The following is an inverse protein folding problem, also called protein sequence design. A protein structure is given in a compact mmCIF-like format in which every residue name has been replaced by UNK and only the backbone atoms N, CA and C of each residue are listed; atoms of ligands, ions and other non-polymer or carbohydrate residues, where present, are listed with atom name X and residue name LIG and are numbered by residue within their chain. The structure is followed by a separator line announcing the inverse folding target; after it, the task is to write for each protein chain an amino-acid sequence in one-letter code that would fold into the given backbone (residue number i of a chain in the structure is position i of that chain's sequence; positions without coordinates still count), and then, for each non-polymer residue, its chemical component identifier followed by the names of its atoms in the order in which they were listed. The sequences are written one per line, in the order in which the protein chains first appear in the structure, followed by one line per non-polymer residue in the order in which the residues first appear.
data_IF_901702557190
#
_entry.id   IF_901702557190
#
_cell.length_a   1.000
_cell.length_b   1.000
_cell.length_c   1.000
_cell.angle_alpha   90.00
_cell.angle_beta   90.00
_cell.angle_gamma   90.00
#
_symmetry.space_group_name_H-M   'P 1'
#
loop_
_entity.id
_entity.type
_entity.pdbx_description
1 polymer ?
#
# COMPACT_ATOMS: atom_id res chain seq x y z
N UNK A 1 -2.87 -10.36 9.94
CA UNK A 1 -2.86 -8.50 10.00
C UNK A 1 -2.30 -7.76 9.47
N UNK A 2 -2.48 -6.91 8.40
CA UNK A 2 -1.75 -5.67 8.22
C UNK A 2 -1.35 -4.86 9.53
N UNK A 3 0.11 -4.49 9.25
CA UNK A 3 0.53 -3.61 10.16
C UNK A 3 1.23 -2.23 9.22
N UNK A 4 1.66 -2.69 8.10
CA UNK A 4 2.05 -0.63 8.02
C UNK A 4 1.90 -0.94 6.44
N UNK A 5 1.08 0.37 5.89
CA UNK A 5 0.85 0.72 4.22
C UNK A 5 1.89 1.69 3.96
N UNK A 6 2.55 1.48 3.02
CA UNK A 6 3.21 2.81 2.41
C UNK A 6 2.84 2.44 0.53
N UNK A 7 3.15 3.78 0.25
CA UNK A 7 2.37 3.97 -0.70
C UNK A 7 3.67 5.54 -1.85
N UNK A 8 3.79 5.76 -2.92
CA UNK A 8 4.08 6.54 -3.92
C UNK A 8 3.97 6.76 -4.62
N UNK A 9 3.59 7.91 -4.80
CA UNK A 9 3.30 8.32 -6.25
C UNK A 9 1.30 7.40 -7.13
N UNK A 10 0.81 7.53 -6.01
CA UNK A 10 -0.93 6.66 -6.37
C UNK A 10 -1.89 7.78 -6.10
N UNK A 11 -2.79 8.49 -7.33
CA UNK A 11 -3.57 9.52 -7.40
C UNK A 11 -3.51 10.45 -6.86
N UNK A 12 -4.13 10.70 -5.73
CA UNK A 12 -3.75 12.05 -4.86
C UNK A 12 -2.65 11.73 -3.95
N UNK A 13 -1.96 10.46 -3.85
CA UNK A 13 -1.35 10.09 -2.65
C UNK A 13 0.19 10.27 -3.28
N UNK A 14 0.72 11.32 -2.82
CA UNK A 14 2.27 11.55 -2.93
C UNK A 14 3.14 10.62 -2.62
N UNK A 15 3.05 10.33 -1.04
CA UNK A 15 3.65 9.70 -0.69
C UNK A 15 3.01 9.56 1.21
N UNK A 16 2.51 8.39 1.16
CA UNK A 16 2.31 7.90 2.95
C UNK A 16 2.76 6.55 3.38
N UNK A 17 2.79 6.92 5.03
CA UNK A 17 3.96 5.55 5.44
C UNK A 17 2.78 5.77 6.59
N UNK A 18 1.76 5.10 6.55
CA UNK A 18 1.13 4.34 7.41
C UNK A 18 1.07 3.21 8.68
N UNK A 19 1.46 3.10 9.95
CA UNK A 19 0.97 2.28 10.83
C UNK A 19 -0.45 1.83 11.25
N UNK A 20 -0.25 0.90 11.22
CA UNK A 20 -2.22 0.06 11.00
C UNK A 20 -1.88 -0.38 12.67
N UNK A 21 -2.87 -0.39 13.64
CA UNK A 21 -3.28 -1.25 14.78
C UNK A 21 -4.50 -1.65 14.03
N UNK A 22 -5.04 -2.09 15.13
CA UNK A 22 -6.40 -3.10 14.97
C UNK A 22 -7.69 -2.70 14.60
N UNK A 23 -7.75 -1.21 14.92
CA UNK A 23 -9.03 -0.32 14.76
C UNK A 23 -8.31 1.09 14.46
N UNK A 24 -9.11 1.86 13.31
CA UNK A 24 -9.01 2.68 12.82
C UNK A 24 -10.04 3.75 12.47
N UNK A 25 -9.94 5.05 12.44
CA UNK A 25 -10.86 5.94 11.72
C UNK A 25 -10.15 7.23 10.86
N UNK A 26 -11.04 6.61 9.93
CA UNK A 26 -10.50 7.72 9.07
C UNK A 26 -11.28 9.26 8.68
N UNK A 27 -10.77 10.00 9.00
CA UNK A 27 -11.37 11.36 9.42
C UNK A 27 -11.00 11.97 8.25
N UNK A 28 -11.66 13.46 7.66
CA UNK A 28 -11.17 14.62 6.42
C UNK A 28 -11.78 14.88 5.92
N UNK A 29 -11.41 15.99 5.00
CA UNK A 29 -12.99 16.16 4.00
C UNK A 29 -12.96 15.67 2.58
N UNK A 30 -13.74 15.86 2.27
CA UNK A 30 -14.22 15.26 0.51
C UNK A 30 -12.76 15.45 -0.17
N UNK A 31 -12.80 14.24 -1.11
CA UNK A 31 -11.22 14.30 -2.01
C UNK A 31 -10.23 14.39 -1.29
N UNK A 32 -10.11 14.18 0.29
CA UNK A 32 -8.49 14.21 0.70
C UNK A 32 -8.01 13.04 0.77
N UNK A 33 -8.39 12.09 -0.06
CA UNK A 33 -7.81 10.58 -0.19
C UNK A 33 -7.90 9.86 0.73
N UNK A 34 -9.52 9.78 1.45
CA UNK A 34 -9.11 8.49 2.15
C UNK A 34 -9.97 7.26 1.19
N UNK A 35 -10.43 7.28 0.35
CA UNK A 35 -11.03 6.44 -0.78
C UNK A 35 -10.01 5.78 -1.56
N UNK A 36 -9.21 6.86 -1.88
CA UNK A 36 -7.88 6.45 -2.23
C UNK A 36 -6.76 5.49 -1.36
N UNK A 37 -6.40 5.64 -0.09
CA UNK A 37 -6.06 5.07 0.69
C UNK A 37 -6.42 3.57 1.10
N UNK A 38 -7.82 3.50 1.00
CA UNK A 38 -8.45 2.28 1.11
C UNK A 38 -8.51 1.46 -0.33
N UNK A 39 -8.41 2.40 -2.08
CA UNK A 39 -8.45 1.82 -2.49
C UNK A 39 -6.92 0.96 -3.27
N UNK A 40 -5.74 1.07 -2.45
CA UNK A 40 -4.21 1.04 -2.27
C UNK A 40 -4.67 -0.49 -1.42
N UNK A 41 -5.30 -1.26 -0.70
CA UNK A 41 -5.32 -2.45 -0.28
C UNK A 41 -6.08 -3.20 -0.99
N UNK A 42 -7.24 -2.60 -2.22
CA UNK A 42 -7.65 -3.23 -2.96
C UNK A 42 -7.45 -3.87 -4.09
N UNK A 43 -6.28 -2.45 -4.27
CA UNK A 43 -5.64 -2.68 -5.73
C UNK A 43 -4.47 -3.74 -5.49
N UNK A 44 -3.85 -3.94 -4.12
CA UNK A 44 -2.61 -4.68 -3.90
C UNK A 44 -3.67 -6.30 -3.71
N UNK A 45 -5.13 -6.26 -3.09
CA UNK A 45 -5.78 -7.69 -3.22
C UNK A 45 -6.03 -8.31 -4.69
N UNK A 46 -6.63 -6.93 -5.54
CA UNK A 46 -6.57 -7.47 -7.08
C UNK A 46 -5.14 -8.04 -7.75
N UNK A 47 -4.31 -7.17 -7.48
CA UNK A 47 -2.79 -7.38 -8.07
C UNK A 47 -2.36 -8.60 -7.66
N UNK A 48 -2.66 -9.35 -6.28
CA UNK A 48 -2.13 -10.49 -6.08
C UNK A 48 -3.08 -12.26 -6.30
N UNK A 49 -4.11 -11.25 -6.46
CA UNK A 49 -5.18 -12.56 -6.80
C UNK A 49 -5.52 -12.97 -8.60
N UNK A 50 -5.78 -11.76 -8.74
CA UNK A 50 -6.09 -11.62 -10.26
C UNK A 50 -5.20 -11.51 -11.31
N UNK A 51 -3.64 -10.51 -11.10
CA UNK A 51 -2.62 -10.24 -11.78
C UNK A 51 -2.70 -8.70 -11.93
N UNK A 52 -1.71 -8.29 -12.69
CA UNK A 52 -1.87 -6.40 -13.03
C UNK A 52 -2.98 -5.93 -14.05
N UNK A 53 -3.36 -6.87 -15.03
CA UNK A 53 -4.48 -6.24 -16.20
C UNK A 53 -5.31 -5.93 -15.47
N UNK A 54 -6.16 -6.85 -14.62
CA UNK A 54 -6.99 -6.92 -13.41
C UNK A 54 -7.39 -5.80 -12.50
N UNK A 55 -6.18 -6.05 -11.99
CA UNK A 55 -6.07 -4.77 -11.10
C UNK A 55 -5.96 -2.98 -11.62
N UNK A 56 -5.35 -3.29 -12.90
CA UNK A 56 -5.79 -2.05 -13.22
C UNK A 56 -7.14 -1.70 -14.58
N UNK A 57 -7.32 -2.65 -14.78
CA UNK A 57 -8.05 -2.82 -16.13
C UNK A 57 -9.76 -2.62 -15.23
N UNK A 58 -9.48 -2.59 -14.23
CA UNK A 58 -10.92 -2.83 -13.27
C UNK A 58 -10.71 -0.97 -12.39
N UNK A 59 -9.49 -0.43 -12.55
CA UNK A 59 -9.84 1.04 -12.07
C UNK A 59 -9.84 2.09 -13.31
N UNK A 60 -8.82 1.71 -14.14
CA UNK A 60 -8.54 2.60 -15.67
C UNK A 60 -8.40 2.29 -16.57
N UNK A 61 -8.59 3.06 -17.66
CA UNK A 61 -8.14 2.58 -19.85
C UNK A 61 -6.88 3.23 -19.36
N UNK A 62 -6.48 3.96 -18.69
CA UNK A 62 -5.05 4.88 -18.58
C UNK A 62 -4.10 4.68 -17.31
N UNK A 63 -3.19 4.26 -17.05
CA UNK A 63 -2.09 4.22 -16.40
C UNK A 63 -1.74 5.37 -15.34
N UNK A 64 -1.83 6.47 -16.26
CA UNK A 64 -1.38 7.47 -15.63
C UNK A 64 -2.45 8.41 -14.67
N UNK A 65 -3.90 7.48 -15.19
CA UNK A 65 -4.64 8.36 -13.79
C UNK A 65 -4.24 7.78 -12.25
N UNK A 66 -3.86 6.42 -12.15
CA UNK A 66 -3.14 5.62 -11.17
C UNK A 66 -2.06 6.43 -10.54
N UNK A 67 -1.14 7.25 -11.44
CA UNK A 67 0.03 8.06 -11.41
C UNK A 67 -0.13 9.44 -10.54
N UNK A 68 0.47 10.00 -9.43
CA UNK A 68 0.31 11.16 -8.85
C UNK A 68 0.39 12.22 -9.38
N UNK A 69 -0.65 12.96 -9.91
CA UNK A 69 -0.11 14.30 -11.02
C UNK A 69 0.02 13.91 -12.70
N UNK A 70 0.09 12.67 -12.79
CA UNK A 70 0.66 12.17 -14.10
C UNK A 70 2.14 12.49 -14.66
N UNK A 71 2.99 12.77 -13.42
CA UNK A 71 4.15 13.20 -13.22
C UNK A 71 5.24 12.44 -13.58
N UNK A 72 4.50 11.06 -13.42
CA UNK A 72 5.71 10.08 -13.18
C UNK A 72 5.30 8.67 -13.99
N UNK A 73 5.69 7.50 -14.41
CA UNK A 73 6.00 6.68 -15.72
C UNK A 73 5.51 5.33 -14.48
N UNK A 74 6.05 5.70 -13.30
CA UNK A 74 5.61 4.45 -11.72
C UNK A 74 4.94 5.22 -10.64
N UNK A 75 4.08 4.01 -10.23
CA UNK A 75 4.09 4.17 -8.95
C UNK A 75 4.52 3.11 -8.04
N UNK A 76 4.54 3.16 -6.69
CA UNK A 76 5.41 1.78 -5.77
C UNK A 76 4.65 1.62 -4.24
N UNK A 77 3.61 0.47 -3.92
CA UNK A 77 3.12 -0.04 -3.27
C UNK A 77 3.83 -1.26 -2.09
N UNK A 78 3.51 -0.90 -1.02
CA UNK A 78 4.23 -1.55 -0.02
C UNK A 78 3.10 -1.96 1.22
N UNK A 79 3.57 -2.93 1.58
CA UNK A 79 2.80 -3.33 2.95
C UNK A 79 3.51 -4.35 3.85
N UNK A 80 2.96 -4.50 4.90
CA UNK A 80 3.90 -5.09 6.29
C UNK A 80 2.42 -5.67 6.74
N UNK A 81 2.63 -6.88 7.21
CA UNK A 81 1.60 -7.73 7.60
C UNK A 81 2.28 -8.68 8.64
N UNK A 82 1.73 -9.26 9.72
CA UNK A 82 2.17 -10.48 10.91
C UNK A 82 1.86 -11.88 9.79
N UNK A 83 2.88 -12.30 9.92
CA UNK A 83 2.78 -13.85 9.42
C UNK A 83 1.84 -14.52 10.79
N UNK A 84 0.49 -15.04 10.44
CA UNK A 84 -0.33 -16.17 11.39
C UNK A 84 0.66 -17.15 12.20
N UNK A 85 0.14 -17.72 12.80
CA UNK A 85 1.02 -18.55 13.59
C UNK A 85 0.69 -19.76 13.03
N UNK A 86 -0.03 -20.52 12.47
CA UNK A 86 -0.16 -21.38 11.13
C UNK A 86 0.83 -21.60 10.14
N UNK A 87 1.15 -20.32 9.70
CA UNK A 87 1.97 -20.35 8.84
C UNK A 87 3.24 -19.96 8.91
N UNK A 88 3.53 -19.95 10.22
CA UNK A 88 4.80 -19.43 10.82
C UNK A 88 5.56 -20.79 11.45
N UNK A 89 4.66 -21.57 11.46
CA UNK A 89 4.87 -22.87 11.99
C UNK A 89 5.94 -23.72 10.67
N UNK A 90 5.36 -23.37 9.29
CA UNK A 90 5.40 -24.17 8.28
C UNK A 90 7.12 -23.36 8.23
N UNK A 91 7.67 -21.78 8.85
CA UNK A 91 8.82 -21.38 8.79
C UNK A 91 9.96 -22.12 9.38
N UNK A 92 9.68 -22.99 10.19
CA UNK A 92 10.74 -23.68 10.88
C UNK A 92 11.06 -22.78 12.43
N UNK A 93 12.08 -22.85 12.81
CA UNK A 93 12.72 -22.18 13.74
C UNK A 93 13.25 -21.14 13.54
N UNK A 94 12.72 -20.40 12.39
CA UNK A 94 13.19 -18.90 12.27
C UNK A 94 12.91 -17.91 12.69
N UNK A 95 13.74 -16.64 13.01
CA UNK A 95 12.61 -15.65 14.21
C UNK A 95 12.16 -14.82 13.44
N UNK A 96 11.67 -14.97 12.29
CA UNK A 96 10.51 -14.09 11.39
C UNK A 96 9.15 -14.03 12.09
N UNK A 97 8.76 -12.80 12.28
CA UNK A 97 6.90 -13.02 12.29
C UNK A 97 5.95 -12.08 11.52
N UNK A 98 7.06 -11.31 10.71
CA UNK A 98 6.12 -10.30 9.72
C UNK A 98 6.37 -10.69 8.02
N UNK A 99 5.51 -10.44 7.21
CA UNK A 99 6.38 -10.41 5.76
C UNK A 99 6.02 -8.55 4.96
N UNK A 100 6.82 -8.65 4.13
CA UNK A 100 6.84 -7.20 3.86
C UNK A 100 6.77 -7.49 2.18
N UNK A 101 5.83 -6.90 1.32
CA UNK A 101 5.39 -6.94 0.32
C UNK A 101 6.09 -5.33 -0.66
N UNK A 102 6.41 -5.14 -1.46
CA UNK A 102 6.92 -4.47 -2.07
C UNK A 102 6.43 -4.61 -3.73
N UNK A 103 5.65 -3.57 -4.40
CA UNK A 103 5.99 -3.73 -5.54
C UNK A 103 5.69 -2.40 -6.61
N UNK A 104 6.57 -2.06 -7.51
CA UNK A 104 6.72 -1.05 -8.87
C UNK A 104 5.88 -1.44 -9.72
N UNK A 105 4.97 -0.51 -9.86
CA UNK A 105 3.94 -1.26 -11.22
C UNK A 105 4.45 0.24 -12.26
N UNK A 106 4.87 0.34 -13.43
CA UNK A 106 4.91 1.63 -14.26
C UNK A 106 4.49 0.97 -15.34
N UNK A 107 4.38 2.14 -16.82
CA UNK A 107 4.10 1.90 -18.11
C UNK A 107 5.10 2.38 -18.65
N UNK A 108 5.72 1.61 -18.99
CA UNK A 108 6.94 1.60 -20.44
C UNK A 108 6.27 0.95 -22.16
N UNK A 109 6.87 2.02 -22.69
CA UNK A 109 6.64 1.68 -24.29
C UNK A 109 4.90 1.25 -24.05
N UNK A 110 4.07 1.90 -23.65
CA UNK A 110 2.29 1.89 -23.55
C UNK A 110 2.35 0.77 -22.94
N UNK A 111 2.82 -0.33 -22.42
CA UNK A 111 2.01 -1.38 -21.46
C UNK A 111 2.45 -1.17 -20.17
N UNK A 112 1.36 -1.58 -19.38
CA UNK A 112 1.77 -1.28 -17.78
C UNK A 112 2.22 -2.75 -17.29
N UNK A 113 3.26 -2.65 -16.29
CA UNK A 113 4.05 -3.77 -16.55
C UNK A 113 4.27 -3.56 -14.78
N UNK A 114 4.79 -4.59 -13.85
CA UNK A 114 5.80 -4.55 -13.09
C UNK A 114 7.12 -4.86 -13.10
N UNK A 115 7.58 -3.51 -12.59
CA UNK A 115 8.83 -3.07 -12.96
C UNK A 115 10.36 -3.66 -11.75
N UNK A 116 9.63 -3.93 -10.64
CA UNK A 116 10.00 -4.40 -9.40
C UNK A 116 8.96 -4.53 -8.52
N UNK A 117 9.28 -6.39 -7.64
CA UNK A 117 8.75 -7.08 -6.64
C UNK A 117 9.23 -7.67 -5.78
N UNK A 118 9.10 -7.71 -4.90
CA UNK A 118 9.82 -7.98 -3.84
C UNK A 118 9.11 -8.66 -2.39
N UNK A 119 9.26 -9.45 -2.04
CA UNK A 119 9.17 -9.83 -0.57
C UNK A 119 9.82 -10.17 0.24
N UNK A 120 9.91 -9.46 1.48
CA UNK A 120 10.91 -9.97 2.83
C UNK A 120 10.31 -10.49 3.90
N UNK A 121 10.83 -11.33 4.75
CA UNK A 121 10.71 -12.00 5.75
C UNK A 121 11.68 -11.03 7.06
N UNK A 122 10.79 -10.24 7.88
CA UNK A 122 11.10 -9.43 9.23
C UNK A 122 11.12 -9.94 10.42
N UNK A 123 11.61 -9.75 11.33
CA UNK A 123 11.11 -9.18 12.68
C UNK A 123 10.59 -8.10 12.81
N UNK A 124 9.24 -8.06 13.82
CA UNK A 124 8.53 -7.23 14.11
C UNK A 124 9.01 -6.47 14.32
N UNK A 125 9.37 -5.09 14.50
CA UNK A 125 9.92 -3.79 14.86
C UNK A 125 8.43 -3.03 15.84
N UNK A 126 8.49 -3.28 16.97
CA UNK A 126 7.67 -2.40 17.49
C UNK A 126 7.27 -0.95 17.41
N UNK A 127 6.21 -0.69 16.17
CA UNK A 127 5.99 0.16 16.22
C UNK A 127 5.27 1.04 17.94
N UNK A 128 5.68 1.93 18.63
CA UNK A 128 5.24 2.02 19.86
C UNK A 128 4.02 3.10 19.19
N UNK A 129 2.78 2.41 18.74
CA UNK A 129 1.58 2.79 18.69
C UNK A 129 0.96 2.97 20.25
N UNK A 130 0.87 4.59 20.73
CA UNK A 130 0.35 4.80 21.89
C UNK A 130 -0.90 4.51 22.11
N UNK A 131 -0.85 3.71 23.14
CA UNK A 131 -2.99 2.84 23.70
C UNK A 131 -3.51 4.03 23.60
N UNK A 132 -4.20 4.42 22.33
CA UNK A 132 -5.52 5.44 22.21
C UNK A 132 -6.05 5.11 20.65
N UNK A 133 -7.28 5.57 20.44
CA UNK A 133 -7.58 5.78 18.52
C UNK A 133 -6.76 6.67 18.19
N UNK A 134 -6.25 5.37 17.07
CA UNK A 134 -5.70 5.69 15.70
C UNK A 134 -6.31 6.36 14.72
N UNK A 135 -5.90 8.18 15.09
CA UNK A 135 -6.81 8.73 14.18
C UNK A 135 -6.12 8.70 12.95
N UNK A 136 -6.08 8.39 11.95
CA UNK A 136 -5.58 8.73 10.36
C UNK A 136 -6.60 10.02 9.58
N UNK A 137 -5.76 10.78 10.14
CA UNK A 137 -6.29 12.60 9.48
C UNK A 137 -5.84 12.14 8.34
N UNK A 138 -6.16 12.08 7.36
CA UNK A 138 -5.80 12.49 5.80
C UNK A 138 -6.12 13.69 5.70
N UNK A 139 -5.31 14.30 5.88
CA UNK A 139 -4.96 16.11 5.19
C UNK A 139 -4.28 15.85 4.01
N UNK A 140 -5.11 16.50 2.92
CA UNK A 140 -4.87 16.78 1.48
C UNK A 140 -4.25 18.14 2.19
N UNK A 141 -2.89 17.57 2.31
CA UNK A 141 -1.83 19.19 2.23
C UNK A 141 -2.23 19.45 0.99
N UNK A 142 -3.31 20.82 0.73
CA UNK A 142 -2.90 21.59 -0.57
C UNK A 142 -1.43 22.14 -0.22
N UNK A 143 -0.85 22.39 -0.65
CA UNK A 143 0.68 23.14 -0.42
C UNK A 143 1.66 22.06 -0.22
N UNK A 144 2.25 21.41 -0.89
CA UNK A 144 4.07 21.68 -1.23
C UNK A 144 4.09 22.60 -2.76
N UNK A 145 4.45 23.73 -2.97
CA UNK A 145 4.77 24.15 -3.88
C UNK A 145 6.08 23.86 -4.80
#
# INVERSE_FOLDING_TARGET
MITLIEVLNFRCLRYIKQPLGPFHVLIGPNASGKTTFLDVISFLGSLVSEGLDAAVGERTKNFQDMVWMRNRNSLELAIEARIPSDRRAQLGKQPYDSVRYEVKVGNEHGETEILAEKVLLKKQRQFLIKKGLCFLIILSRRKQF
#
